data_IF_592850459255
#
_entry.id   IF_592850459255
#
_cell.length_a   1.000
_cell.length_b   1.000
_cell.length_c   1.000
_cell.angle_alpha   90.00
_cell.angle_beta   90.00
_cell.angle_gamma   90.00
#
_symmetry.space_group_name_H-M   'P 1'
#
loop_
_entity.id
_entity.type
_entity.pdbx_description
1 polymer ?
#
# COMPACT_ATOMS: atom_id res chain seq x y z
N UNK A 1 0.21 -26.54 -8.80
CA UNK A 1 0.20 -25.00 -8.82
C UNK A 1 0.40 -23.86 -7.92
N UNK A 2 1.46 -22.95 -8.47
CA UNK A 2 1.82 -22.16 -7.62
C UNK A 2 0.73 -21.26 -7.20
N UNK A 3 0.60 -21.14 -5.65
CA UNK A 3 -0.80 -19.88 -4.96
C UNK A 3 0.15 -18.82 -4.86
N UNK A 4 -0.20 -18.07 -6.33
CA UNK A 4 0.63 -16.86 -6.01
C UNK A 4 -0.52 -15.53 -5.29
N UNK A 5 0.98 -15.69 -4.24
CA UNK A 5 0.45 -14.62 -2.81
C UNK A 5 -0.27 -13.63 -2.95
N UNK A 6 -0.76 -12.88 -2.15
CA UNK A 6 -1.69 -11.81 -1.82
C UNK A 6 -1.77 -10.68 -2.57
N UNK A 7 -2.13 -10.02 -3.24
CA UNK A 7 -1.48 -8.93 -4.14
C UNK A 7 -0.93 -7.68 -2.86
N UNK A 8 0.23 -6.81 -3.29
CA UNK A 8 0.62 -5.87 -2.53
C UNK A 8 -0.78 -5.39 -1.34
N UNK A 9 -1.44 -4.83 -2.36
CA UNK A 9 -2.72 -3.92 -1.16
C UNK A 9 -3.36 -4.83 -0.60
N UNK A 10 -3.89 -6.21 -1.00
CA UNK A 10 -4.45 -6.66 -0.47
C UNK A 10 -3.47 -7.34 1.42
N UNK A 11 -1.97 -7.23 0.84
CA UNK A 11 -1.12 -7.96 2.13
C UNK A 11 -1.03 -6.41 2.84
N UNK A 12 -1.51 -5.30 2.74
CA UNK A 12 -1.36 -4.09 3.73
C UNK A 12 -2.98 -3.54 4.30
N UNK A 13 -3.41 -3.60 3.82
CA UNK A 13 -5.19 -3.99 4.31
C UNK A 13 -5.45 -5.00 5.43
N UNK A 14 -4.69 -6.51 5.17
CA UNK A 14 -4.94 -7.35 6.09
C UNK A 14 -4.01 -6.84 7.39
N UNK A 15 -3.31 -6.08 7.19
CA UNK A 15 -2.71 -5.28 8.84
C UNK A 15 -3.62 -4.34 9.43
N UNK A 16 -4.12 -3.85 8.75
CA UNK A 16 -5.69 -3.09 9.13
C UNK A 16 -6.26 -3.77 10.41
N UNK A 17 -6.68 -4.95 9.29
CA UNK A 17 -7.58 -5.86 10.23
C UNK A 17 -7.29 -6.39 11.43
N UNK A 18 -5.70 -6.40 11.53
CA UNK A 18 -5.14 -7.16 12.94
C UNK A 18 -4.18 -5.93 13.55
N UNK A 19 -4.36 -4.61 13.58
CA UNK A 19 -3.61 -3.21 14.09
C UNK A 19 -3.66 -3.25 15.41
N UNK A 20 -3.02 -3.84 16.36
CA UNK A 20 -2.88 -2.90 17.96
C UNK A 20 -2.54 -2.16 18.43
N UNK A 21 -1.10 -0.97 17.76
CA UNK A 21 -0.47 -0.68 18.42
C UNK A 21 -0.71 0.86 18.25
N UNK A 22 -1.21 1.12 19.23
CA UNK A 22 -1.08 2.85 19.30
C UNK A 22 -0.03 3.61 20.03
N UNK A 23 1.53 3.38 20.18
CA UNK A 23 2.08 3.27 20.81
C UNK A 23 2.84 4.69 20.99
N UNK A 24 2.70 5.42 19.88
CA UNK A 24 2.71 6.57 19.72
C UNK A 24 1.75 8.10 20.40
N UNK A 25 1.46 6.84 21.03
CA UNK A 25 -0.29 7.98 21.68
C UNK A 25 0.17 7.81 23.29
N UNK A 26 1.57 7.73 24.03
CA UNK A 26 2.37 7.19 24.72
C UNK A 26 1.37 6.62 26.36
N UNK A 27 1.65 6.47 26.92
CA UNK A 27 0.90 6.16 28.68
C UNK A 27 -0.15 6.67 28.77
N UNK A 28 -1.15 5.92 28.90
CA UNK A 28 -2.43 6.38 29.27
C UNK A 28 -3.82 6.39 28.76
N UNK A 29 -4.91 6.94 28.51
CA UNK A 29 -6.17 6.51 28.15
C UNK A 29 -7.21 7.76 27.15
N UNK A 30 -5.31 7.81 26.43
CA UNK A 30 -5.99 8.63 25.02
C UNK A 30 -6.19 7.92 24.16
N UNK A 31 -6.04 6.56 24.15
CA UNK A 31 -6.63 6.10 23.34
C UNK A 31 -8.41 5.95 22.87
N UNK A 32 -8.56 5.37 24.24
CA UNK A 32 -9.62 4.95 24.83
C UNK A 32 -10.63 6.36 24.58
N UNK A 33 -9.89 7.43 24.32
CA UNK A 33 -10.63 9.18 24.46
C UNK A 33 -10.83 9.40 22.62
N UNK A 34 -10.40 8.83 21.74
CA UNK A 34 -10.39 8.96 20.62
C UNK A 34 -11.47 7.86 20.20
N UNK A 35 -11.26 6.93 20.52
CA UNK A 35 -12.47 5.29 20.49
C UNK A 35 -13.84 6.08 20.68
N UNK A 36 -13.60 7.25 21.94
CA UNK A 36 -14.74 7.60 22.20
C UNK A 36 -15.57 8.65 21.53
N UNK A 37 -14.53 9.39 21.14
CA UNK A 37 -15.06 10.51 19.92
C UNK A 37 -15.38 10.11 18.64
N UNK A 38 -14.83 9.05 18.34
CA UNK A 38 -14.59 8.54 17.06
C UNK A 38 -16.57 7.79 17.09
N UNK A 39 -16.65 6.78 18.31
CA UNK A 39 -17.80 6.58 18.48
C UNK A 39 -18.88 7.15 19.09
N UNK A 40 -18.85 8.15 19.98
CA UNK A 40 -19.87 9.33 19.55
C UNK A 40 -20.30 10.14 18.22
N UNK A 41 -19.14 10.47 17.56
CA UNK A 41 -19.55 10.51 15.68
C UNK A 41 -20.13 9.95 15.03
N UNK A 42 -19.78 8.88 14.99
CA UNK A 42 -20.76 7.76 14.09
C UNK A 42 -22.12 7.53 14.66
N UNK A 43 -22.12 7.64 16.02
CA UNK A 43 -23.36 7.16 16.58
C UNK A 43 -24.69 8.37 16.64
N UNK A 44 -23.75 9.31 15.79
CA UNK A 44 -24.74 11.22 15.59
C UNK A 44 -24.87 10.34 13.72
N UNK A 45 -24.25 10.05 13.00
CA UNK A 45 -24.92 9.66 12.11
C UNK A 45 -25.75 8.24 12.12
N UNK A 46 -25.82 7.56 13.30
CA UNK A 46 -26.97 6.25 13.36
C UNK A 46 -25.81 5.04 13.07
N UNK A 47 -24.61 4.72 13.12
CA UNK A 47 -24.12 3.81 12.91
C UNK A 47 -23.60 3.27 14.02
N UNK A 48 -24.17 2.24 14.95
CA UNK A 48 -23.88 1.97 16.02
C UNK A 48 -22.91 0.65 16.55
N UNK A 49 -22.26 0.34 15.44
CA UNK A 49 -21.11 -0.74 15.74
C UNK A 49 -19.91 -0.46 16.17
N UNK A 50 -20.41 -0.39 17.55
CA UNK A 50 -19.05 -0.02 18.44
C UNK A 50 -17.83 -0.55 18.15
N UNK A 51 -17.43 -1.52 17.56
CA UNK A 51 -16.21 -2.32 16.82
C UNK A 51 -15.93 -1.92 15.80
N UNK A 52 -16.48 -0.96 15.21
CA UNK A 52 -16.24 -0.07 13.55
C UNK A 52 -15.20 1.28 14.57
N UNK A 53 -15.69 1.48 15.49
CA UNK A 53 -14.84 3.04 16.26
C UNK A 53 -13.98 2.48 16.41
N UNK A 54 -13.61 1.48 17.35
CA UNK A 54 -12.05 0.79 17.78
C UNK A 54 -11.36 0.43 16.65
N UNK A 55 -11.99 -0.25 15.74
CA UNK A 55 -11.15 -0.93 14.42
C UNK A 55 -10.63 0.43 13.42
N UNK A 56 -11.01 1.43 13.35
CA UNK A 56 -10.66 2.90 12.86
C UNK A 56 -9.81 3.54 13.88
N UNK A 57 -9.96 3.67 15.07
CA UNK A 57 -8.47 4.10 15.67
C UNK A 57 -7.36 2.97 15.46
N UNK A 58 -7.29 1.73 15.61
CA UNK A 58 -6.70 1.10 15.87
C UNK A 58 -5.52 0.94 14.05
N UNK A 59 -6.73 1.04 12.87
CA UNK A 59 -6.23 1.28 11.33
C UNK A 59 -5.81 2.57 11.65
N UNK A 60 -5.61 3.73 12.13
CA UNK A 60 -5.49 4.74 12.10
C UNK A 60 -3.59 4.96 13.23
N UNK A 61 -4.17 3.78 13.87
CA UNK A 61 -2.71 4.06 14.62
C UNK A 61 -2.01 3.02 13.83
N UNK A 62 -1.81 1.80 13.35
CA UNK A 62 -1.04 1.25 12.28
C UNK A 62 -0.65 2.05 10.97
N UNK A 63 -1.29 3.08 10.84
CA UNK A 63 -1.20 3.66 9.37
C UNK A 63 0.04 5.07 9.87
N UNK A 64 -0.45 5.28 11.33
CA UNK A 64 0.67 5.81 11.40
C UNK A 64 2.43 5.77 12.10
N UNK A 65 2.24 4.30 11.97
CA UNK A 65 3.45 3.44 12.44
C UNK A 65 3.90 2.52 11.30
N UNK A 66 3.25 2.77 10.19
CA UNK A 66 3.87 2.25 8.54
C UNK A 66 5.30 2.84 8.36
N UNK A 67 6.40 1.93 8.34
CA UNK A 67 7.95 2.63 7.71
C UNK A 67 7.43 2.68 6.20
N UNK A 68 8.62 3.17 5.72
CA UNK A 68 8.90 3.20 4.52
C UNK A 68 9.32 1.38 3.97
N UNK A 69 9.54 0.53 4.79
CA UNK A 69 9.56 -1.22 4.58
C UNK A 69 8.41 -1.85 4.21
N UNK A 70 7.18 -0.94 4.77
CA UNK A 70 5.70 -1.61 4.64
C UNK A 70 4.86 -0.71 3.16
N UNK A 71 5.48 0.33 2.88
CA UNK A 71 4.94 1.42 2.11
C UNK A 71 6.17 2.38 1.65
N UNK A 72 5.81 2.76 0.13
CA UNK A 72 6.92 3.08 -0.10
C UNK A 72 7.17 4.53 0.08
N UNK A 73 5.33 4.96 0.46
CA UNK A 73 5.56 6.67 0.90
C UNK A 73 4.86 6.62 2.11
N UNK A 74 5.05 7.64 2.94
CA UNK A 74 3.85 7.72 4.32
C UNK A 74 2.82 8.07 3.74
N UNK A 75 2.59 8.66 2.84
CA UNK A 75 1.35 9.46 1.79
C UNK A 75 0.25 8.10 1.59
N UNK A 76 1.21 7.09 0.90
CA UNK A 76 0.72 5.62 0.84
C UNK A 76 -0.06 5.11 1.59
N UNK A 77 0.13 5.43 2.97
CA UNK A 77 -0.03 5.05 4.47
C UNK A 77 -1.35 5.10 4.82
N UNK A 78 -1.55 6.38 4.47
CA UNK A 78 -2.87 7.54 4.77
C UNK A 78 -3.83 7.25 3.17
N UNK A 79 -3.76 6.59 2.25
CA UNK A 79 -4.62 6.57 1.34
C UNK A 79 -4.96 5.19 1.57
N UNK A 80 -4.06 4.33 2.43
CA UNK A 80 -4.84 2.63 2.63
C UNK A 80 -5.52 3.03 3.60
N UNK A 81 -5.21 4.04 4.60
CA UNK A 81 -6.07 3.99 5.78
C UNK A 81 -7.76 4.58 5.25
N UNK A 82 -7.62 5.77 4.45
CA UNK A 82 -8.92 6.42 4.11
C UNK A 82 -9.60 5.09 3.12
N UNK A 83 -9.23 4.45 2.19
CA UNK A 83 -9.59 3.27 1.33
C UNK A 83 -10.44 2.24 2.21
N UNK A 84 -9.66 1.65 3.80
CA UNK A 84 -9.78 0.85 4.64
C UNK A 84 -10.98 1.35 5.48
N UNK A 85 -10.94 2.40 6.03
CA UNK A 85 -12.35 2.94 6.96
C UNK A 85 -13.30 3.42 5.48
N UNK A 86 -13.16 3.59 5.09
CA UNK A 86 -14.25 4.21 3.70
C UNK A 86 -15.11 2.71 3.19
N UNK A 87 -14.30 1.34 3.33
CA UNK A 87 -14.80 0.21 2.49
C UNK A 87 -16.08 -0.07 4.05
N UNK A 88 -15.77 0.15 5.00
CA UNK A 88 -16.19 -0.32 6.28
C UNK A 88 -17.50 0.67 7.05
N UNK A 89 -17.35 2.04 6.62
CA UNK A 89 -18.21 3.27 6.49
C UNK A 89 -19.91 2.77 5.96
N UNK A 90 -18.80 2.41 4.30
CA UNK A 90 -19.77 1.89 3.51
C UNK A 90 -20.55 0.78 3.31
N UNK A 91 -20.24 -0.02 4.00
CA UNK A 91 -20.88 -0.77 4.40
C UNK A 91 -22.19 -0.97 5.67
N UNK A 92 -22.04 0.11 6.53
CA UNK A 92 -22.89 0.65 7.39
C UNK A 92 -23.73 1.95 7.04
N UNK A 93 -23.55 2.03 5.59
CA UNK A 93 -24.06 3.77 5.47
C UNK A 93 -25.65 3.72 5.42
N UNK A 94 -26.60 2.79 5.28
CA UNK A 94 -28.07 3.05 5.23
C UNK A 94 -28.11 4.58 4.31
N UNK A 95 -29.13 5.02 4.83
CA UNK A 95 -29.37 6.29 3.84
C UNK A 95 -28.83 7.69 3.82
N UNK A 96 -27.48 7.60 4.47
CA UNK A 96 -26.63 8.66 4.82
C UNK A 96 -25.63 8.94 4.52
N UNK A 97 -25.28 10.46 3.90
CA UNK A 97 -24.43 10.61 2.86
C UNK A 97 -22.93 10.15 2.82
N UNK A 98 -21.86 9.71 2.36
CA UNK A 98 -20.72 8.85 2.33
C UNK A 98 -19.87 9.77 2.82
N UNK A 99 -19.47 11.14 2.38
CA UNK A 99 -18.61 11.89 2.31
C UNK A 99 -18.71 12.23 3.57
N UNK A 100 -20.07 12.78 4.86
CA UNK A 100 -20.60 13.69 5.97
C UNK A 100 -20.04 12.27 6.97
N UNK A 101 -19.96 11.11 6.90
CA UNK A 101 -19.95 10.29 7.66
C UNK A 101 -18.28 9.95 7.72
N UNK A 102 -17.57 9.94 6.23
CA UNK A 102 -16.10 10.07 6.82
C UNK A 102 -15.78 11.13 7.13
N UNK A 103 -16.05 12.22 7.42
CA UNK A 103 -15.70 13.61 7.51
C UNK A 103 -15.78 13.25 9.46
N UNK A 104 -16.88 12.80 9.98
CA UNK A 104 -16.84 12.48 11.15
C UNK A 104 -16.17 11.82 12.15
N UNK A 105 -15.86 10.63 11.07
CA UNK A 105 -14.70 9.85 11.68
C UNK A 105 -13.85 10.51 11.60
N UNK A 106 -13.13 10.98 10.88
CA UNK A 106 -11.54 11.25 10.56
C UNK A 106 -11.45 13.25 11.10
N UNK A 107 -12.53 13.40 11.53
CA UNK A 107 -12.35 15.04 12.63
C UNK A 107 -12.18 14.47 14.09
N UNK A 108 -12.18 13.40 14.63
CA UNK A 108 -12.30 13.01 16.00
C UNK A 108 -10.42 12.24 16.28
N UNK A 109 -10.19 11.51 14.50
CA UNK A 109 -8.89 10.68 14.34
C UNK A 109 -7.59 11.93 14.90
N UNK A 110 -7.73 13.33 14.56
CA UNK A 110 -6.53 14.43 14.49
C UNK A 110 -6.77 15.00 15.18
N UNK A 111 -6.59 14.61 17.10
CA UNK A 111 -5.99 14.51 18.33
C UNK A 111 -4.60 14.52 18.23
N UNK A 112 -3.02 13.61 18.20
CA UNK A 112 -2.64 12.92 17.93
C UNK A 112 -1.22 13.70 17.39
N UNK A 113 -0.29 12.76 17.74
CA UNK A 113 1.05 13.61 16.99
C UNK A 113 1.63 12.50 15.74
N UNK A 114 0.41 11.72 15.40
CA UNK A 114 0.66 11.42 13.88
C UNK A 114 0.43 12.56 12.96
N UNK A 115 1.21 12.77 12.37
CA UNK A 115 1.10 14.05 11.64
C UNK A 115 -0.55 14.67 11.39
N UNK A 116 -0.86 15.38 11.57
CA UNK A 116 -2.44 15.97 11.55
C UNK A 116 -2.59 15.80 9.93
N UNK A 117 -2.48 14.82 9.30
CA UNK A 117 -3.58 14.77 7.97
C UNK A 117 -5.14 14.66 8.27
N UNK A 118 -5.19 15.93 7.66
CA UNK A 118 -6.84 15.75 7.44
C UNK A 118 -7.46 14.63 6.53
N UNK A 119 -8.97 14.22 6.42
CA UNK A 119 -9.38 13.28 5.34
C UNK A 119 -8.63 13.61 3.82
N UNK A 120 -8.07 13.20 3.21
CA UNK A 120 -7.85 13.13 1.81
C UNK A 120 -8.70 13.83 1.00
N UNK A 121 -9.44 13.63 0.57
CA UNK A 121 -11.00 13.57 0.11
C UNK A 121 -12.18 13.80 0.74
N UNK A 122 -12.65 15.01 1.47
CA UNK A 122 -13.44 15.09 1.89
C UNK A 122 -14.91 15.71 1.71
N UNK A 123 -15.14 15.40 0.02
CA UNK A 123 -16.24 15.82 -0.44
C UNK A 123 -16.52 14.42 -1.37
N UNK A 124 -15.70 13.54 -1.30
CA UNK A 124 -16.00 12.52 -2.19
C UNK A 124 -17.69 11.56 -1.74
N UNK A 125 -17.84 11.53 -2.66
CA UNK A 125 -19.35 10.80 -2.92
C UNK A 125 -19.19 9.83 -3.22
N UNK A 126 -19.64 7.94 -2.96
CA UNK A 126 -19.52 6.82 -2.38
C UNK A 126 -19.24 6.21 -3.59
N UNK A 127 -20.02 6.43 -4.80
CA UNK A 127 -19.81 6.05 -6.15
C UNK A 127 -18.23 6.36 -6.97
N UNK A 128 -17.26 7.62 -6.55
CA UNK A 128 -16.12 8.00 -6.85
C UNK A 128 -15.63 7.71 -6.05
N UNK A 129 -15.49 7.40 -4.36
CA UNK A 129 -14.68 6.51 -3.87
C UNK A 129 -14.47 5.32 -3.81
N UNK A 130 -15.31 4.31 -4.60
CA UNK A 130 -15.09 3.18 -5.09
C UNK A 130 -14.08 2.68 -6.36
N UNK A 131 -14.63 3.95 -7.47
CA UNK A 131 -14.07 3.94 -8.49
C UNK A 131 -12.26 4.19 -8.71
N UNK A 132 -12.68 5.65 -7.56
CA UNK A 132 -11.01 5.88 -6.78
C UNK A 132 -9.57 4.69 -6.30
N UNK A 133 -10.68 4.20 -5.68
CA UNK A 133 -9.92 2.90 -4.39
C UNK A 133 -9.90 2.17 -5.45
N UNK A 134 -10.32 1.34 -6.30
CA UNK A 134 -10.21 0.38 -7.57
C UNK A 134 -8.58 0.94 -8.73
N UNK A 135 -9.10 2.12 -8.94
CA UNK A 135 -7.64 2.61 -9.61
C UNK A 135 -6.71 2.73 -8.79
N UNK A 136 -6.99 3.70 -7.67
CA UNK A 136 -5.88 3.51 -6.95
C UNK A 136 -4.89 2.09 -6.38
N UNK A 137 -5.99 1.62 -5.88
CA UNK A 137 -5.07 -0.12 -5.30
C UNK A 137 -4.22 -0.62 -7.09
N UNK A 138 -4.74 -0.71 -8.09
CA UNK A 138 -4.62 -1.18 -8.93
C UNK A 138 -2.67 -0.45 -9.77
N UNK A 139 -2.77 0.87 -9.43
CA UNK A 139 -1.48 1.46 -10.04
C UNK A 139 -0.64 1.16 -8.61
N UNK A 140 -0.97 1.00 -7.15
CA UNK A 140 -0.13 1.04 -6.06
C UNK A 140 0.20 -0.39 -6.16
N UNK A 141 -0.28 -0.99 -7.05
CA UNK A 141 0.02 -3.05 -7.02
C UNK A 141 1.26 -2.84 -8.14
N UNK A 142 0.98 -2.03 -9.55
CA UNK A 142 1.71 -2.63 -10.63
C UNK A 142 2.92 -1.78 -9.97
N UNK A 143 2.50 -0.62 -9.56
CA UNK A 143 4.23 0.49 -8.64
C UNK A 143 4.96 -0.40 -7.79
N UNK A 144 4.71 -1.32 -7.07
CA UNK A 144 5.50 -2.18 -6.01
C UNK A 144 5.50 -3.64 -6.59
N UNK A 145 4.94 -4.44 -7.83
CA UNK A 145 5.28 -5.26 -8.63
C UNK A 145 6.42 -5.37 -9.44
N UNK A 146 6.19 -3.78 -10.42
CA UNK A 146 7.53 -3.76 -11.29
C UNK A 146 9.02 -3.80 -10.99
N UNK A 147 8.90 -3.93 -9.51
CA UNK A 147 10.57 -3.97 -8.90
C UNK A 147 10.49 -5.26 -8.37
N UNK A 148 9.78 -6.33 -8.90
CA UNK A 148 10.71 -7.30 -7.79
C UNK A 148 10.60 -8.22 -9.30
N UNK A 149 11.58 -9.35 -8.60
CA UNK A 149 11.86 -10.28 -9.88
C UNK A 149 11.00 -11.22 -9.68
N UNK A 150 9.76 -11.59 -8.96
CA UNK A 150 8.51 -12.61 -9.29
C UNK A 150 7.77 -12.00 -10.25
N UNK A 151 7.56 -10.75 -10.21
CA UNK A 151 6.60 -9.88 -11.10
C UNK A 151 5.81 -10.62 -12.00
N UNK A 152 6.70 -11.49 -12.86
CA UNK A 152 5.77 -12.20 -14.23
C UNK A 152 5.02 -13.13 -14.08
N UNK A 153 5.41 -13.78 -12.15
CA UNK A 153 4.06 -14.52 -11.88
C UNK A 153 2.43 -14.08 -11.56
N UNK A 154 2.66 -12.66 -11.33
CA UNK A 154 1.47 -12.00 -11.34
C UNK A 154 0.80 -11.82 -12.44
N UNK A 155 1.20 -11.86 -13.70
CA UNK A 155 0.74 -11.58 -14.78
C UNK A 155 -0.26 -12.43 -15.24
N UNK A 156 -0.18 -13.53 -14.76
CA UNK A 156 -1.33 -14.64 -14.61
C UNK A 156 -2.25 -15.00 -13.66
N UNK A 157 -2.36 -14.20 -12.97
CA UNK A 157 -2.57 -14.13 -11.48
C UNK A 157 -4.41 -13.66 -11.88
N UNK A 158 -5.19 -14.55 -11.27
CA UNK A 158 -6.61 -14.11 -11.64
C UNK A 158 -7.13 -12.75 -10.59
N UNK A 159 -6.53 -13.16 -9.40
CA UNK A 159 -7.09 -11.82 -8.72
C UNK A 159 -6.79 -10.39 -9.28
N UNK A 160 -5.19 -10.40 -9.59
CA UNK A 160 -4.57 -9.38 -10.71
C UNK A 160 -5.27 -9.01 -11.88
N UNK A 161 -5.72 -9.80 -12.79
CA UNK A 161 -7.06 -9.60 -14.05
C UNK A 161 -7.93 -9.12 -13.40
N UNK A 162 -8.49 -9.64 -12.29
CA UNK A 162 -10.03 -9.01 -11.80
C UNK A 162 -9.62 -7.37 -11.51
N UNK A 163 -8.28 -6.99 -10.92
CA UNK A 163 -8.14 -5.43 -10.89
C UNK A 163 -7.88 -5.00 -11.33
N UNK A 164 -7.28 -5.29 -12.44
CA UNK A 164 -6.60 -4.45 -13.66
C UNK A 164 -8.32 -3.86 -14.73
N UNK A 165 -9.33 -5.47 -14.69
CA UNK A 165 -10.73 -5.23 -15.39
C UNK A 165 -12.03 -3.80 -14.33
N UNK A 166 -11.52 -4.58 -12.96
CA UNK A 166 -12.03 -3.16 -12.40
C UNK A 166 -11.15 -1.70 -12.74
N UNK A 167 -10.20 -1.72 -12.42
CA UNK A 167 -9.17 -0.42 -12.61
C UNK A 167 -9.90 0.25 -14.08
N UNK A 168 -10.07 -0.36 -14.91
CA UNK A 168 -10.31 0.02 -16.93
C UNK A 168 -12.05 0.68 -16.65
N UNK A 169 -12.77 -0.18 -15.32
CA UNK A 169 -13.98 0.56 -15.63
C UNK A 169 -13.98 1.51 -14.88
N UNK A 170 -13.66 1.63 -13.29
CA UNK A 170 -13.18 2.65 -12.76
C UNK A 170 -12.90 4.10 -13.43
N UNK A 171 -11.42 3.85 -14.46
CA UNK A 171 -11.03 4.88 -14.73
C UNK A 171 -11.77 5.83 -16.28
N UNK A 172 -12.37 4.28 -16.83
CA UNK A 172 -13.56 4.93 -17.73
C UNK A 172 -15.14 5.76 -17.08
N UNK A 173 -15.63 5.65 -15.67
CA UNK A 173 -16.36 6.05 -14.73
C UNK A 173 -16.02 7.31 -14.82
N UNK A 174 -14.61 7.48 -14.04
CA UNK A 174 -13.81 8.86 -13.56
C UNK A 174 -13.72 9.77 -14.60
N UNK A 175 -13.45 8.97 -15.74
CA UNK A 175 -13.20 9.58 -16.90
C UNK A 175 -14.26 10.58 -17.49
N UNK A 176 -15.14 10.00 -17.19
CA UNK A 176 -16.51 10.75 -17.73
C UNK A 176 -16.94 11.43 -16.96
N UNK A 177 -17.12 11.43 -16.10
CA UNK A 177 -17.94 12.00 -15.10
C UNK A 177 -17.00 12.84 -13.96
N UNK A 178 -15.68 13.40 -13.98
CA UNK A 178 -14.70 14.28 -13.76
C UNK A 178 -14.30 14.98 -14.93
N UNK A 179 -14.40 14.25 -16.18
CA UNK A 179 -14.67 15.32 -17.45
C UNK A 179 -15.84 16.26 -17.49
N UNK A 180 -17.05 16.27 -17.02
CA UNK A 180 -17.94 17.08 -16.74
C UNK A 180 -17.81 18.52 -15.69
N UNK A 181 -18.46 19.22 -15.89
CA UNK A 181 -18.74 20.60 -15.07
C UNK A 181 -19.09 20.11 -13.93
N UNK A 182 -20.32 19.09 -13.28
CA UNK A 182 -21.16 19.68 -12.56
C UNK A 182 -19.84 18.59 -11.51
N UNK A 183 -18.72 18.03 -11.75
CA UNK A 183 -17.86 17.35 -10.73
C UNK A 183 -16.37 18.19 -10.30
N UNK A 184 -16.29 19.45 -11.26
CA UNK A 184 -15.40 20.46 -11.13
C UNK A 184 -14.78 20.68 -9.70
N UNK A 185 -15.09 21.15 -8.83
CA UNK A 185 -14.97 21.38 -7.75
C UNK A 185 -15.44 20.09 -6.55
N UNK A 186 -15.20 18.81 -6.87
CA UNK A 186 -14.91 17.43 -6.22
C UNK A 186 -13.05 17.47 -5.72
N UNK A 187 -12.68 17.17 -5.02
CA UNK A 187 -11.59 17.23 -4.34
C UNK A 187 -10.91 15.89 -5.55
N UNK A 188 -11.04 14.87 -5.07
CA UNK A 188 -10.94 13.88 -5.73
C UNK A 188 -10.59 13.85 -7.10
N UNK A 189 -11.82 14.57 -8.09
CA UNK A 189 -11.70 14.95 -9.36
C UNK A 189 -10.73 15.86 -9.87
N UNK A 190 -10.08 17.09 -8.75
CA UNK A 190 -9.51 17.82 -9.24
C UNK A 190 -7.75 16.78 -9.54
N UNK A 191 -7.54 15.99 -8.26
CA UNK A 191 -6.31 15.06 -8.44
C UNK A 191 -6.33 14.26 -9.99
N UNK A 192 -7.27 13.51 -10.21
CA UNK A 192 -7.63 12.75 -11.48
C UNK A 192 -7.53 13.82 -12.13
N UNK A 193 -8.14 14.56 -12.81
CA UNK A 193 -7.94 15.70 -13.83
C UNK A 193 -6.49 16.31 -13.86
N UNK A 194 -5.89 16.58 -13.03
CA UNK A 194 -4.65 16.72 -13.23
C UNK A 194 -3.39 15.68 -13.66
N UNK A 195 -3.91 14.43 -13.57
CA UNK A 195 -3.13 13.11 -13.61
C UNK A 195 -3.35 12.66 -14.91
N UNK A 196 -4.59 12.83 -15.31
CA UNK A 196 -5.41 11.46 -16.42
C UNK A 196 -6.13 12.07 -17.27
N UNK A 197 -6.29 13.48 -17.55
CA UNK A 197 -6.90 14.47 -18.17
C UNK A 197 -6.09 15.83 -18.72
N UNK A 198 -5.51 15.81 -20.33
CA UNK A 198 -5.04 16.73 -21.08
C UNK A 198 -6.09 17.29 -21.89
N UNK A 199 -6.56 18.70 -21.61
CA UNK A 199 -7.13 19.67 -22.54
C UNK A 199 -8.87 19.27 -22.75
N UNK A 200 -8.81 18.76 -21.79
CA UNK A 200 -9.96 18.26 -21.45
C UNK A 200 -10.83 16.79 -21.76
N UNK A 201 -9.76 16.07 -22.50
CA UNK A 201 -9.91 14.71 -22.98
C UNK A 201 -9.17 13.93 -22.16
N UNK A 202 -9.64 12.71 -21.31
CA UNK A 202 -9.08 11.98 -21.09
C UNK A 202 -7.81 11.35 -22.12
N UNK A 203 -6.99 10.97 -21.25
CA UNK A 203 -5.49 10.60 -21.94
C UNK A 203 -5.86 8.88 -22.15
N UNK A 204 -5.48 8.58 -23.80
CA UNK A 204 -5.64 7.85 -24.31
C UNK A 204 -4.62 7.20 -23.99
N UNK A 205 -4.89 6.04 -23.41
CA UNK A 205 -3.84 4.88 -22.63
C UNK A 205 -4.58 4.07 -21.52
N UNK A 206 -4.52 2.69 -22.22
CA UNK A 206 -5.20 1.83 -21.35
C UNK A 206 -4.06 1.35 -20.01
N UNK A 207 -5.03 1.33 -19.06
CA UNK A 207 -4.52 1.61 -17.45
C UNK A 207 -2.96 0.90 -17.84
N UNK A 208 -1.73 1.52 -18.02
CA UNK A 208 -0.10 0.40 -17.57
C UNK A 208 -0.21 -0.80 -17.51
N UNK A 209 -0.24 -1.37 -18.24
CA UNK A 209 0.01 -3.15 -18.52
C UNK A 209 1.07 -3.27 -17.39
N UNK A 210 1.25 -4.46 -16.38
CA UNK A 210 2.31 -5.32 -15.73
C UNK A 210 3.52 -5.24 -16.66
N UNK A 211 4.10 -4.48 -16.34
CA UNK A 211 5.40 -4.79 -17.59
C UNK A 211 7.01 -5.10 -16.63
N UNK A 212 6.80 -6.21 -16.33
CA UNK A 212 8.39 -6.69 -15.43
C UNK A 212 9.72 -6.39 -15.97
N UNK A 213 10.73 -6.01 -15.38
CA UNK A 213 11.96 -6.36 -16.26
C UNK A 213 12.38 -7.78 -16.10
N UNK A 214 12.83 -7.75 -17.32
CA UNK A 214 13.25 -8.88 -17.35
C UNK A 214 15.12 -9.17 -16.42
N UNK A 215 15.20 -9.88 -15.71
CA UNK A 215 16.00 -10.00 -15.16
C UNK A 215 17.07 -11.40 -15.52
N UNK A 216 18.17 -11.25 -16.35
CA UNK A 216 18.50 -12.05 -16.62
C UNK A 216 19.43 -12.67 -15.66
N UNK A 217 18.85 -13.99 -15.39
CA UNK A 217 19.50 -14.87 -13.62
C UNK A 217 20.79 -15.20 -14.97
N UNK A 218 22.07 -15.03 -14.35
CA UNK A 218 23.59 -15.16 -14.57
C UNK A 218 23.53 -16.86 -15.22
N UNK A 219 23.72 -17.37 -16.31
CA UNK A 219 23.43 -18.64 -16.17
C UNK A 219 25.23 -18.86 -15.05
N UNK A 220 24.55 -19.60 -14.20
CA UNK A 220 25.86 -20.30 -13.48
C UNK A 220 26.30 -21.25 -14.50
N UNK A 221 27.50 -21.59 -15.19
CA UNK A 221 27.74 -22.24 -15.84
C UNK A 221 28.79 -23.56 -14.93
N UNK A 222 27.87 -23.78 -14.20
CA UNK A 222 28.57 -25.53 -14.27
C UNK A 222 28.85 -26.55 -14.61
N UNK A 223 30.38 -26.05 -15.37
CA UNK A 223 31.61 -26.89 -15.97
C UNK A 223 32.32 -27.73 -14.75
N UNK A 224 32.20 -28.62 -14.36
CA UNK A 224 32.87 -29.43 -13.31
C UNK A 224 33.29 -30.32 -14.46
N UNK A 225 34.15 -30.15 -14.85
CA UNK A 225 35.61 -30.93 -15.19
C UNK A 225 36.15 -31.60 -14.50
N UNK A 226 35.98 -32.30 -14.23
CA UNK A 226 37.51 -33.25 -13.09
C UNK A 226 38.41 -33.25 -14.10
N UNK A 227 39.28 -32.86 -13.93
CA UNK A 227 40.71 -33.73 -14.50
C UNK A 227 41.23 -33.96 -13.55
N UNK A 228 41.11 -35.41 -13.31
CA UNK A 228 42.54 -36.02 -12.55
C UNK A 228 44.20 -35.85 -13.04
N UNK A 229 44.85 -35.65 -12.74
CA UNK A 229 46.14 -35.45 -12.65
C UNK A 229 46.93 -36.13 -11.77
N UNK A 230 47.29 -37.42 -12.64
CA UNK A 230 48.81 -37.88 -11.85
C UNK A 230 49.97 -37.45 -11.81
N UNK A 231 50.53 -37.15 -10.36
CA UNK A 231 51.93 -36.38 -10.79
C UNK A 231 52.88 -37.13 -9.30
N UNK A 232 53.93 -38.29 -9.91
CA UNK A 232 54.72 -38.72 -9.76
C UNK A 232 55.36 -38.11 -7.81
N UNK A 233 55.67 -38.71 -7.31
CA UNK A 233 56.97 -38.55 -6.20
C UNK A 233 58.07 -38.09 -6.87
N UNK A 234 58.86 -37.22 -6.00
CA UNK A 234 59.84 -37.12 -5.68
C UNK A 234 60.31 -35.93 -4.65
N UNK A 235 61.23 -36.65 -3.56
CA UNK A 235 61.96 -36.17 -2.16
C UNK A 235 62.21 -34.53 -2.27
N UNK A 236 62.44 -34.66 -0.62
CA UNK A 236 62.69 -33.99 0.31
C UNK A 236 64.27 -33.18 0.42
N UNK A 237 64.52 -32.20 0.74
CA UNK A 237 63.79 -31.27 2.32
C UNK A 237 64.50 -29.82 2.54
N UNK A 238 63.59 -29.02 3.35
CA UNK A 238 64.22 -28.46 4.13
C UNK A 238 64.26 -26.80 4.24
N UNK A 239 63.61 -26.22 5.39
CA UNK A 239 64.19 -24.99 5.82
C UNK A 239 63.04 -24.23 6.67
N UNK A 240 63.64 -24.08 7.92
CA UNK A 240 62.05 -23.25 8.85
C UNK A 240 62.37 -21.79 8.47
N UNK A 241 61.60 -20.61 9.12
CA UNK A 241 61.48 -19.49 9.29
C UNK A 241 60.04 -18.92 9.87
N UNK A 242 60.12 -18.68 11.24
CA UNK A 242 59.15 -17.38 11.59
C UNK A 242 58.74 -16.53 11.65
N UNK A 243 57.82 -15.65 11.83
CA UNK A 243 57.69 -14.55 12.51
C UNK A 243 56.35 -14.42 12.44
N UNK A 244 55.86 -13.60 13.79
CA UNK A 244 54.71 -13.12 14.09
C UNK A 244 54.23 -11.71 13.50
N UNK A 245 53.12 -10.92 13.80
CA UNK A 245 52.98 -9.52 13.68
C UNK A 245 51.38 -9.18 13.25
N UNK A 246 50.45 -9.37 14.11
CA UNK A 246 49.69 -8.75 14.99
C UNK A 246 49.60 -7.41 14.48
N UNK A 247 48.42 -6.78 15.23
CA UNK A 247 47.59 -5.58 15.39
C UNK A 247 46.83 -4.45 14.21
N UNK A 248 45.31 -4.40 14.53
CA UNK A 248 44.73 -3.35 14.66
C UNK A 248 44.93 -2.25 14.29
N UNK A 249 43.90 -1.35 13.69
CA UNK A 249 42.92 -0.40 14.34
C UNK A 249 42.24 0.14 13.73
N UNK A 250 41.34 0.03 14.25
CA UNK A 250 39.67 0.75 13.95
C UNK A 250 39.72 2.12 14.25
N UNK A 251 39.25 3.05 13.60
CA UNK A 251 38.47 4.54 14.12
C UNK A 251 37.21 4.50 13.34
#
# INVERSE_FOLDING_TARGET
>A
EQQVDKLPTQKIYDKFENGDNCVHLGRGNAKDEIVRGVNIALNVKHITDVKLATDIVNAWCHACSLGKEDVPSPNDAFHFLFYWIGDRIKRNLGDLTFYEVMIAAYHNLSSGQCNKRSIIYNDIIEPFFTWAKDLWDYEYNIRTLKEREDCSEYKSNFKFIEKLEKAKEAYKELCDRCGKSDYSGNSYCIEFKSKHIDRGKCIDGELTELNCKTIQKPLVSSSGAVVTNEVQLDQDPGSAGLTAGSKNMCI
#
